data_IF_727795390949
#
_entry.id   IF_727795390949
#
_cell.length_a   1.000
_cell.length_b   1.000
_cell.length_c   1.000
_cell.angle_alpha   90.00
_cell.angle_beta   90.00
_cell.angle_gamma   90.00
#
_symmetry.space_group_name_H-M   'P 1'
#
loop_
_entity.id
_entity.type
_entity.pdbx_description
1 polymer ?
#
# COMPACT_ATOMS: atom_id res chain seq x y z
N UNK A 1 2.94 -19.28 -8.08
CA UNK A 1 2.30 -18.14 -6.96
C UNK A 1 3.50 -16.75 -6.87
N UNK A 2 2.44 -15.61 -6.59
CA UNK A 2 2.61 -14.41 -6.02
C UNK A 2 4.04 -14.16 -5.47
N UNK A 3 4.47 -15.03 -4.60
CA UNK A 3 6.09 -15.24 -3.84
C UNK A 3 7.01 -15.31 -4.82
N UNK A 4 6.74 -15.99 -6.01
CA UNK A 4 7.92 -15.92 -7.26
C UNK A 4 8.23 -14.71 -7.64
N UNK A 5 7.07 -13.87 -7.57
CA UNK A 5 7.54 -12.50 -8.61
C UNK A 5 7.83 -11.99 -6.94
N UNK A 6 7.23 -11.89 -5.89
CA UNK A 6 8.60 -10.87 -4.86
C UNK A 6 9.60 -11.30 -4.42
N UNK A 7 9.78 -12.44 -4.76
CA UNK A 7 11.63 -12.93 -4.69
C UNK A 7 11.94 -13.03 -5.82
N UNK A 8 12.02 -12.35 -6.87
CA UNK A 8 12.36 -11.87 -8.27
C UNK A 8 12.92 -13.46 -8.34
N UNK A 9 12.27 -14.62 -8.49
CA UNK A 9 12.28 -15.72 -9.05
C UNK A 9 12.04 -15.79 -10.48
N UNK A 10 11.01 -15.31 -10.57
CA UNK A 10 9.88 -15.22 -12.11
C UNK A 10 9.45 -13.76 -11.99
N UNK A 11 9.45 -12.94 -13.34
CA UNK A 11 8.90 -12.05 -14.17
C UNK A 11 7.71 -11.91 -14.06
N UNK A 12 6.67 -11.14 -13.96
CA UNK A 12 4.98 -11.30 -14.58
C UNK A 12 5.21 -11.13 -15.87
N UNK A 13 3.92 -11.79 -17.12
CA UNK A 13 4.24 -11.03 -18.19
C UNK A 13 3.43 -9.76 -18.21
N UNK A 14 3.20 -9.09 -19.06
CA UNK A 14 2.94 -7.90 -19.76
C UNK A 14 0.87 -7.91 -19.46
N UNK A 15 0.57 -8.96 -19.90
CA UNK A 15 -0.82 -8.79 -19.34
C UNK A 15 -1.10 -8.86 -18.06
N UNK A 16 0.04 -9.94 -16.80
CA UNK A 16 -0.21 -9.56 -15.90
C UNK A 16 -0.37 -8.31 -15.26
N UNK A 17 1.11 -7.72 -15.67
CA UNK A 17 1.53 -6.29 -14.99
C UNK A 17 0.12 -5.31 -15.44
N UNK A 18 -0.68 -5.13 -16.66
CA UNK A 18 -1.71 -4.55 -16.86
C UNK A 18 -2.63 -4.96 -15.55
N UNK A 19 -3.35 -5.88 -15.44
CA UNK A 19 -3.99 -6.57 -14.52
C UNK A 19 -3.50 -5.81 -12.90
N UNK A 20 -2.23 -5.97 -12.60
CA UNK A 20 -2.08 -5.68 -11.28
C UNK A 20 -2.23 -4.17 -11.47
N UNK A 21 -1.42 -3.62 -12.40
CA UNK A 21 -2.21 -2.10 -12.45
C UNK A 21 -3.26 -1.11 -12.34
N UNK A 22 -3.77 -1.84 -13.24
CA UNK A 22 -5.67 -1.92 -12.95
C UNK A 22 -6.03 -2.00 -11.56
N UNK A 23 -5.36 -3.05 -11.36
CA UNK A 23 -6.14 -3.47 -10.05
C UNK A 23 -5.84 -2.43 -8.46
N UNK A 24 -4.29 -1.96 -8.75
CA UNK A 24 -4.15 -1.10 -7.44
C UNK A 24 -4.68 0.32 -8.12
N UNK A 25 -5.04 0.46 -9.39
CA UNK A 25 -5.37 1.84 -9.49
C UNK A 25 -4.22 2.41 -10.18
N UNK A 26 -3.23 1.89 -10.52
CA UNK A 26 -1.83 2.98 -10.60
C UNK A 26 -1.26 2.59 -12.57
N UNK A 27 -0.43 3.35 -12.56
CA UNK A 27 0.74 3.17 -14.26
C UNK A 27 0.98 2.03 -13.95
N UNK A 28 1.15 0.89 -15.29
CA UNK A 28 2.30 0.20 -15.57
C UNK A 28 3.82 0.48 -15.01
N UNK A 29 3.71 2.44 -15.00
CA UNK A 29 4.89 2.88 -15.15
C UNK A 29 5.76 2.76 -13.73
N UNK A 30 4.42 2.63 -12.41
CA UNK A 30 4.63 2.96 -10.60
C UNK A 30 4.89 1.47 -10.54
N UNK A 31 4.55 0.06 -11.20
CA UNK A 31 5.09 -1.02 -11.35
C UNK A 31 6.13 -1.84 -11.74
N UNK A 32 6.70 -1.11 -12.47
CA UNK A 32 8.38 -0.68 -13.58
C UNK A 32 9.32 0.06 -12.93
N UNK A 33 8.82 1.00 -12.13
CA UNK A 33 9.50 2.47 -11.67
C UNK A 33 10.71 1.65 -10.45
N UNK A 34 11.84 1.71 -10.49
CA UNK A 34 13.13 1.36 -10.09
C UNK A 34 13.19 2.40 -8.77
N UNK A 35 11.39 2.77 -8.38
CA UNK A 35 12.22 3.80 -7.05
C UNK A 35 12.35 2.99 -6.02
N UNK A 36 13.78 1.95 -5.81
CA UNK A 36 14.13 1.61 -4.61
C UNK A 36 14.37 2.43 -4.08
N UNK A 37 13.30 2.11 -3.09
CA UNK A 37 13.69 2.84 -1.89
C UNK A 37 15.08 2.85 -1.21
N UNK A 38 16.05 3.14 -1.81
CA UNK A 38 17.80 3.32 -1.24
C UNK A 38 17.71 4.36 -0.09
N UNK A 39 16.82 5.57 -0.14
CA UNK A 39 17.09 7.02 0.74
C UNK A 39 16.15 7.21 1.35
N UNK A 40 16.61 7.63 2.45
CA UNK A 40 15.56 8.40 3.70
C UNK A 40 14.47 9.46 2.74
N UNK A 41 14.71 10.19 1.85
CA UNK A 41 13.98 11.02 0.81
C UNK A 41 12.91 10.29 0.04
N UNK A 42 13.50 9.00 -0.34
CA UNK A 42 12.14 8.06 -0.97
C UNK A 42 11.22 7.73 -0.25
N UNK A 43 11.88 7.15 1.23
CA UNK A 43 10.85 6.55 1.65
C UNK A 43 9.46 7.97 2.44
N UNK A 44 10.33 9.03 2.27
CA UNK A 44 9.60 10.05 2.92
C UNK A 44 8.32 11.03 1.67
N UNK A 45 8.64 10.31 0.53
CA UNK A 45 8.28 10.20 -0.90
C UNK A 45 6.94 9.76 -0.87
N UNK A 46 6.99 8.45 -0.44
CA UNK A 46 6.19 6.81 -0.56
C UNK A 46 5.07 7.24 0.33
N UNK A 47 5.64 7.61 1.67
CA UNK A 47 4.81 7.74 2.72
C UNK A 47 3.56 8.98 2.89
N UNK A 48 4.35 10.17 2.19
CA UNK A 48 3.67 11.41 1.51
C UNK A 48 2.53 10.75 0.69
N UNK A 49 2.91 9.79 -0.27
CA UNK A 49 1.91 9.45 -1.61
C UNK A 49 0.81 8.65 -0.49
N UNK A 50 1.47 7.80 0.49
CA UNK A 50 0.19 6.45 0.86
C UNK A 50 -0.87 7.71 1.77
N UNK A 51 0.00 8.42 2.75
CA UNK A 51 -1.10 9.44 3.67
C UNK A 51 -1.50 9.87 2.91
N UNK A 52 -1.39 10.94 1.93
CA UNK A 52 -2.55 11.54 0.93
C UNK A 52 -3.32 10.67 0.13
N UNK A 53 -3.46 9.99 -0.29
CA UNK A 53 -3.99 8.53 -0.97
C UNK A 53 -5.10 8.32 0.72
N UNK A 54 -4.77 7.83 2.01
CA UNK A 54 -5.76 7.48 2.71
C UNK A 54 -6.61 8.62 3.05
N UNK A 55 -5.94 9.62 2.94
CA UNK A 55 -6.55 10.73 3.26
C UNK A 55 -8.20 11.41 2.37
N UNK A 56 -7.79 11.49 0.91
CA UNK A 56 -8.48 11.24 0.14
C UNK A 56 -9.72 10.50 -0.05
N UNK A 57 -9.21 9.42 0.37
CA UNK A 57 -10.28 8.07 0.44
C UNK A 57 -11.07 8.17 1.71
N UNK A 58 -10.88 8.62 2.75
CA UNK A 58 -11.04 9.08 3.84
C UNK A 58 -12.35 10.33 3.87
N UNK A 59 -11.91 10.84 2.77
CA UNK A 59 -12.67 11.85 2.85
C UNK A 59 -13.94 11.67 1.87
N UNK A 60 -13.74 10.82 0.58
CA UNK A 60 -14.84 10.54 -0.04
C UNK A 60 -15.34 9.51 0.48
N UNK A 61 -15.36 9.35 2.14
CA UNK A 61 -16.25 8.09 2.39
C UNK A 61 -17.47 9.23 3.41
N UNK A 62 -19.07 8.69 2.72
CA UNK A 62 -20.20 9.38 3.71
C UNK A 62 -19.87 9.23 4.67
N UNK A 63 -20.28 10.61 5.86
CA UNK A 63 -20.17 10.60 7.24
C UNK A 63 -20.92 9.52 8.01
N UNK A 64 -22.09 9.09 7.59
CA UNK A 64 -22.75 8.17 8.34
C UNK A 64 -21.53 6.61 8.15
N UNK A 65 -20.74 6.85 7.72
CA UNK A 65 -19.66 5.46 7.81
C UNK A 65 -18.56 5.68 8.52
N UNK A 66 -18.00 6.71 8.44
CA UNK A 66 -16.83 7.20 9.33
C UNK A 66 -16.77 7.08 11.03
N UNK A 67 -17.64 6.96 11.76
CA UNK A 67 -17.24 6.35 12.85
C UNK A 67 -16.71 4.93 13.01
N UNK A 68 -17.79 3.67 12.41
CA UNK A 68 -17.61 2.59 12.25
C UNK A 68 -16.03 2.41 11.34
N UNK A 69 -15.54 3.28 10.44
CA UNK A 69 -14.18 3.20 9.65
C UNK A 69 -13.37 3.54 10.78
N UNK A 70 -13.21 4.45 11.46
CA UNK A 70 -12.35 5.46 12.44
C UNK A 70 -11.99 4.21 13.47
N UNK A 71 -12.93 3.45 14.18
CA UNK A 71 -12.78 2.04 15.04
C UNK A 71 -12.49 1.23 14.40
N UNK A 72 -12.61 0.38 13.00
CA UNK A 72 -11.78 -0.33 12.63
C UNK A 72 -10.16 0.23 12.36
N UNK A 73 -9.91 1.28 12.04
CA UNK A 73 -8.55 1.52 11.71
C UNK A 73 -7.87 1.86 13.20
N UNK A 74 -8.09 2.38 14.11
CA UNK A 74 -8.08 2.37 15.45
C UNK A 74 -7.79 0.68 16.04
N UNK A 75 -8.48 -0.15 15.91
CA UNK A 75 -8.25 -1.90 16.11
C UNK A 75 -7.25 -2.00 15.39
N UNK A 76 -7.37 -1.91 14.32
CA UNK A 76 -6.05 -2.36 13.25
C UNK A 76 -4.70 -1.74 13.91
N UNK A 77 -4.43 -0.58 13.76
CA UNK A 77 -3.44 0.09 14.80
C UNK A 77 -2.90 -0.34 15.96
N UNK A 78 -3.68 -0.98 16.60
CA UNK A 78 -3.29 -1.50 18.10
C UNK A 78 -3.28 -3.18 17.98
N UNK A 79 -3.25 -3.35 17.08
CA UNK A 79 -2.86 -5.05 16.39
C UNK A 79 -1.39 -4.82 15.71
N UNK A 80 -1.68 -3.89 15.01
CA UNK A 80 -0.04 -3.72 14.23
C UNK A 80 0.79 -2.95 15.02
N UNK A 81 0.74 -2.65 16.44
CA UNK A 81 1.46 -2.40 17.05
C UNK A 81 2.13 -3.37 17.99
N UNK A 82 0.58 -4.40 18.38
CA UNK A 82 1.71 -5.48 19.14
C UNK A 82 2.31 -6.63 18.62
N UNK A 83 1.48 -6.61 17.11
CA UNK A 83 2.45 -7.64 16.82
C UNK A 83 3.79 -6.86 16.52
N UNK A 84 4.50 -6.17 16.38
CA UNK A 84 5.82 -5.27 16.11
C UNK A 84 6.49 -5.86 17.67
N UNK A 85 6.08 -5.32 18.88
CA UNK A 85 6.22 -5.40 19.97
C UNK A 85 6.61 -6.60 20.61
N UNK A 86 5.75 -8.18 20.17
CA UNK A 86 6.10 -8.90 20.24
C UNK A 86 7.16 -9.85 19.80
N UNK A 87 7.81 -9.00 18.71
CA UNK A 87 8.56 -9.74 18.01
C UNK A 87 10.05 -8.71 18.56
N UNK A 88 10.21 -7.85 19.12
CA UNK A 88 11.59 -6.94 19.61
C UNK A 88 11.85 -7.74 20.81
#
# INVERSE_FOLDING_TARGET
TYAGWENGFREPDISTLKNLASYYKISMNDLLSPEIITSEDDKFKLISRFSKNLYETYMSVPDKYKPELEEKLIAYMKEFKAQHEKRN
#
